data_IF_430505789924
#
_entry.id   IF_430505789924
#
_cell.length_a   1.000
_cell.length_b   1.000
_cell.length_c   1.000
_cell.angle_alpha   90.00
_cell.angle_beta   90.00
_cell.angle_gamma   90.00
#
_symmetry.space_group_name_H-M   'P 1'
#
loop_
_entity.id
_entity.type
_entity.pdbx_description
1 polymer ?
#
# COMPACT_ATOMS: atom_id res chain seq x y z
N UNK A 1 35.76 65.12 -8.90
CA UNK A 1 34.14 64.96 -9.04
C UNK A 1 33.45 64.28 -9.73
N UNK A 2 33.04 63.00 -9.59
CA UNK A 2 32.44 62.29 -11.08
C UNK A 2 31.19 63.21 -11.30
N UNK A 3 31.36 63.35 -12.66
CA UNK A 3 30.35 64.06 -13.02
C UNK A 3 28.77 63.10 -12.74
N UNK A 4 28.05 64.05 -12.34
CA UNK A 4 26.68 64.36 -11.71
C UNK A 4 25.61 62.83 -12.67
N UNK A 5 25.87 62.48 -13.73
CA UNK A 5 24.90 61.41 -14.86
C UNK A 5 26.04 60.31 -14.48
N UNK A 6 27.15 60.20 -13.44
CA UNK A 6 27.54 58.64 -13.90
C UNK A 6 27.64 58.14 -12.00
N UNK A 7 27.40 59.13 -11.67
CA UNK A 7 26.65 59.27 -9.96
C UNK A 7 25.23 58.74 -9.77
N UNK A 8 24.54 58.69 -10.33
CA UNK A 8 23.60 58.61 -10.78
C UNK A 8 23.07 57.53 -11.53
N UNK A 9 24.11 57.19 -12.33
CA UNK A 9 23.38 55.59 -12.71
C UNK A 9 24.63 54.40 -12.59
N UNK A 10 25.74 55.12 -11.67
CA UNK A 10 25.77 53.72 -10.44
C UNK A 10 25.04 53.61 -9.11
N UNK A 11 24.40 54.82 -8.80
CA UNK A 11 23.10 54.57 -7.49
C UNK A 11 22.06 53.98 -8.35
N UNK A 12 21.64 53.95 -9.39
CA UNK A 12 20.31 52.88 -10.06
C UNK A 12 21.19 51.61 -10.22
N UNK A 13 22.87 51.43 -10.58
CA UNK A 13 22.45 50.23 -10.59
C UNK A 13 22.93 49.14 -8.96
N UNK A 14 23.51 49.97 -8.80
CA UNK A 14 23.64 49.32 -6.96
C UNK A 14 22.49 49.15 -6.46
N UNK A 15 20.92 49.56 -6.61
CA UNK A 15 19.72 49.64 -6.31
C UNK A 15 19.12 48.61 -7.58
N UNK A 16 19.20 48.09 -8.53
CA UNK A 16 18.89 47.32 -9.25
C UNK A 16 19.50 46.16 -8.72
N UNK A 17 20.81 46.07 -8.28
CA UNK A 17 21.91 45.12 -7.96
C UNK A 17 21.87 44.94 -6.12
N UNK A 18 20.77 45.63 -5.98
CA UNK A 18 21.23 45.54 -4.26
C UNK A 18 20.32 44.11 -3.62
N UNK A 19 19.65 43.51 -4.10
CA UNK A 19 19.18 42.16 -3.56
C UNK A 19 20.26 41.33 -3.55
N UNK A 20 21.03 41.44 -4.41
CA UNK A 20 22.18 40.11 -5.53
C UNK A 20 23.49 40.84 -4.04
N UNK A 21 23.69 41.89 -4.42
CA UNK A 21 24.60 42.49 -3.66
C UNK A 21 24.86 42.39 -1.81
N UNK A 22 23.28 42.21 -1.43
CA UNK A 22 22.91 41.70 -0.27
C UNK A 22 23.47 40.42 0.59
N UNK A 23 23.22 39.74 -0.52
CA UNK A 23 23.48 38.08 -0.26
C UNK A 23 25.13 37.91 -0.22
N UNK A 24 25.72 38.73 -0.42
CA UNK A 24 27.42 38.52 -0.26
C UNK A 24 27.98 39.42 0.83
N UNK A 25 26.80 40.58 1.26
CA UNK A 25 27.29 41.55 3.06
C UNK A 25 27.29 41.00 3.78
N UNK A 26 28.03 40.50 4.54
CA UNK A 26 28.37 40.28 5.94
C UNK A 26 28.42 41.29 7.23
N UNK A 27 27.01 41.22 7.58
CA UNK A 27 26.81 41.93 8.97
C UNK A 27 27.72 41.86 9.98
N UNK A 28 28.35 42.92 10.97
CA UNK A 28 29.09 42.21 11.87
C UNK A 28 28.73 41.58 12.71
N UNK A 29 27.21 41.31 13.04
CA UNK A 29 27.17 39.59 14.17
C UNK A 29 26.67 38.68 13.02
N UNK A 30 26.21 38.51 11.77
CA UNK A 30 25.41 37.34 11.04
C UNK A 30 26.19 36.86 9.71
N UNK A 31 26.25 35.81 9.76
CA UNK A 31 26.97 34.92 8.51
C UNK A 31 25.93 35.56 7.11
N UNK A 32 26.82 35.42 5.95
CA UNK A 32 26.38 35.86 4.49
C UNK A 32 24.93 34.71 4.15
N UNK A 33 24.19 35.73 3.45
CA UNK A 33 23.38 34.52 2.70
C UNK A 33 23.68 33.66 2.45
N UNK A 34 25.01 33.60 1.46
CA UNK A 34 25.72 32.52 0.79
C UNK A 34 26.17 31.78 1.85
N UNK A 35 26.86 32.08 2.43
CA UNK A 35 27.23 31.05 3.96
C UNK A 35 26.08 30.56 4.58
N UNK A 36 25.32 30.98 4.88
CA UNK A 36 24.18 30.22 5.20
C UNK A 36 23.32 29.11 4.16
N UNK A 37 23.27 29.56 2.86
CA UNK A 37 22.87 28.68 1.87
C UNK A 37 24.04 27.40 1.56
N UNK A 38 25.42 27.77 1.80
CA UNK A 38 26.40 26.82 1.64
C UNK A 38 26.12 25.74 2.85
N UNK A 39 25.90 26.52 3.98
CA UNK A 39 25.49 25.41 5.34
C UNK A 39 24.26 24.20 4.85
N UNK A 40 23.18 25.14 4.42
CA UNK A 40 22.25 24.28 4.17
C UNK A 40 22.37 22.97 3.28
N UNK A 41 22.77 23.29 2.15
CA UNK A 41 23.26 22.33 1.43
C UNK A 41 24.48 21.22 1.59
N UNK A 42 25.35 21.72 2.62
CA UNK A 42 26.18 20.67 3.38
C UNK A 42 25.41 19.63 3.90
N UNK A 43 24.20 20.39 5.22
CA UNK A 43 22.82 19.59 5.46
C UNK A 43 22.65 18.77 4.99
N UNK A 44 21.75 19.11 3.28
CA UNK A 44 21.31 18.47 2.55
C UNK A 44 22.16 17.66 2.06
N UNK A 45 23.41 17.41 1.30
CA UNK A 45 24.20 16.11 0.89
C UNK A 45 24.65 15.61 2.05
N UNK A 46 24.94 15.88 3.48
CA UNK A 46 25.39 14.83 4.72
C UNK A 46 24.12 13.95 4.83
N UNK A 47 22.38 14.32 4.47
CA UNK A 47 21.62 13.59 4.61
C UNK A 47 21.41 12.58 3.72
N UNK A 48 21.33 13.16 2.44
CA UNK A 48 20.98 11.91 1.29
C UNK A 48 22.80 10.84 1.37
N UNK A 49 23.83 11.36 1.88
CA UNK A 49 25.05 10.59 2.28
C UNK A 49 24.46 9.68 2.97
N UNK A 50 23.82 9.47 4.09
CA UNK A 50 23.77 9.30 5.16
C UNK A 50 22.39 8.19 4.65
N UNK A 51 21.74 8.17 3.47
CA UNK A 51 20.63 7.49 3.26
C UNK A 51 21.11 6.56 1.96
N UNK A 52 22.07 6.74 1.28
CA UNK A 52 23.06 6.32 0.49
C UNK A 52 23.87 5.17 1.42
N UNK A 53 24.43 5.37 2.29
CA UNK A 53 25.39 4.93 2.89
C UNK A 53 24.60 4.08 4.16
N UNK A 54 23.51 3.99 3.80
CA UNK A 54 22.61 3.12 5.20
C UNK A 54 23.00 1.39 4.42
N UNK A 55 23.00 0.36 5.66
CA UNK A 55 23.20 -0.94 4.68
C UNK A 55 21.94 -1.57 3.59
N UNK A 56 20.95 -0.73 3.62
CA UNK A 56 19.73 -1.27 2.85
C UNK A 56 19.56 0.32 2.37
N UNK A 57 19.80 1.39 1.05
CA UNK A 57 19.55 2.47 0.85
C UNK A 57 17.93 2.88 0.80
N UNK A 58 17.82 1.84 0.13
CA UNK A 58 16.32 2.31 -0.39
C UNK A 58 15.12 1.83 1.12
N UNK A 59 15.56 0.89 1.92
CA UNK A 59 14.86 1.22 3.20
C UNK A 59 15.11 2.10 4.06
N UNK A 60 16.20 2.88 3.98
CA UNK A 60 16.69 4.30 4.59
C UNK A 60 15.65 5.27 3.68
N UNK A 61 15.53 5.57 2.58
CA UNK A 61 15.08 6.51 1.83
C UNK A 61 12.97 6.16 1.75
N UNK A 62 12.60 5.09 2.14
CA UNK A 62 11.33 4.52 2.68
C UNK A 62 10.53 5.57 3.97
N UNK A 63 11.96 5.36 4.68
CA UNK A 63 11.90 6.02 6.12
C UNK A 63 12.33 7.40 6.45
N UNK A 64 12.91 7.84 5.38
CA UNK A 64 12.94 9.39 4.86
C UNK A 64 11.46 9.92 4.22
N UNK A 65 10.79 9.31 3.57
CA UNK A 65 9.59 9.53 3.00
C UNK A 65 8.64 9.32 4.06
N UNK A 66 8.36 8.29 5.09
CA UNK A 66 7.22 8.03 5.93
C UNK A 66 7.54 9.49 7.11
N UNK A 67 8.66 9.18 7.38
CA UNK A 67 8.74 10.33 8.82
C UNK A 67 8.34 11.83 7.56
N UNK A 68 8.05 12.13 6.46
CA UNK A 68 8.28 13.70 6.12
C UNK A 68 6.75 13.41 6.02
N UNK A 69 6.03 12.48 5.27
CA UNK A 69 4.55 12.01 5.47
C UNK A 69 3.77 12.79 6.42
N UNK A 70 4.30 11.23 7.64
CA UNK A 70 3.80 11.45 9.01
C UNK A 70 3.75 12.41 10.29
N UNK A 71 5.10 13.11 9.84
CA UNK A 71 5.19 13.97 10.95
C UNK A 71 5.44 15.67 10.74
N UNK A 72 5.14 15.76 9.47
CA UNK A 72 5.20 17.23 9.24
C UNK A 72 6.57 17.65 9.34
N UNK A 73 7.42 16.90 8.59
CA UNK A 73 8.77 16.84 9.51
C UNK A 73 9.63 17.73 8.84
N UNK A 74 10.19 18.85 9.29
CA UNK A 74 11.33 19.98 8.97
C UNK A 74 12.78 18.62 8.88
N UNK A 75 12.67 18.06 7.72
CA UNK A 75 14.05 17.31 6.74
C UNK A 75 14.68 18.90 6.50
N UNK A 76 16.42 17.37 5.92
CA UNK A 76 16.94 18.93 5.49
C UNK A 76 16.44 19.13 3.72
N UNK A 77 15.86 18.69 3.17
CA UNK A 77 15.27 18.94 1.93
C UNK A 77 14.23 19.75 1.93
N UNK A 78 13.22 19.52 2.80
CA UNK A 78 12.40 20.66 3.26
C UNK A 78 13.05 21.91 4.03
N UNK A 79 13.69 22.02 4.86
CA UNK A 79 14.62 23.67 4.94
C UNK A 79 14.82 23.88 3.64
N UNK A 80 15.90 23.31 2.91
CA UNK A 80 16.64 23.59 1.98
C UNK A 80 15.18 24.26 0.76
N UNK A 81 14.56 23.64 0.69
CA UNK A 81 13.10 24.04 0.00
C UNK A 81 12.88 25.92 0.28
N UNK A 82 12.14 25.72 1.98
CA UNK A 82 11.90 26.64 2.30
C UNK A 82 13.15 27.64 2.51
N UNK A 83 14.50 27.71 2.50
CA UNK A 83 15.12 28.97 2.28
C UNK A 83 15.36 29.03 0.98
N UNK A 84 15.01 28.20 0.17
CA UNK A 84 14.59 28.70 -1.57
C UNK A 84 14.20 29.90 -2.02
N UNK A 85 12.88 29.72 -0.61
CA UNK A 85 11.97 30.91 -1.12
C UNK A 85 12.27 32.38 -0.29
N UNK A 86 13.12 32.28 0.11
CA UNK A 86 13.29 33.86 1.06
C UNK A 86 14.72 34.18 0.03
N UNK A 87 15.25 33.46 -1.03
CA UNK A 87 16.64 34.00 -1.66
C UNK A 87 16.16 35.11 -2.74
N UNK A 88 16.82 35.57 -3.08
CA UNK A 88 16.67 36.87 -4.42
C UNK A 88 16.85 35.63 -5.61
N UNK A 89 16.47 35.64 -6.49
CA UNK A 89 16.91 35.51 -8.24
C UNK A 89 18.17 35.67 -8.09
N UNK A 90 19.04 34.83 -8.74
CA UNK A 90 18.60 33.28 -9.50
C UNK A 90 18.47 32.10 -8.70
N UNK A 91 19.35 32.69 -7.42
CA UNK A 91 19.43 31.73 -6.11
C UNK A 91 18.63 31.00 -5.95
N UNK A 92 17.75 31.73 -5.63
CA UNK A 92 15.61 30.66 -5.08
C UNK A 92 15.81 29.69 -5.87
N UNK A 93 15.10 29.97 -7.27
CA UNK A 93 15.55 28.32 -8.55
C UNK A 93 16.03 27.71 -8.39
N UNK A 94 17.94 28.08 -7.86
CA UNK A 94 19.32 26.67 -8.26
C UNK A 94 18.70 26.12 -6.71
N UNK A 95 18.58 26.63 -5.74
CA UNK A 95 18.23 26.25 -4.00
C UNK A 95 16.90 25.48 -4.51
N UNK A 96 15.83 25.67 -4.58
CA UNK A 96 14.74 25.55 -5.39
C UNK A 96 14.65 23.81 -5.92
N UNK A 97 15.53 24.09 -6.83
CA UNK A 97 16.11 22.99 -8.00
C UNK A 97 16.55 21.67 -7.42
N UNK A 98 17.32 22.07 -6.40
CA UNK A 98 18.31 20.94 -5.36
C UNK A 98 17.52 20.19 -4.66
N UNK A 99 16.28 21.46 -4.12
CA UNK A 99 15.62 20.42 -3.04
C UNK A 99 14.69 19.51 -3.96
N UNK A 100 14.20 20.12 -4.75
CA UNK A 100 13.05 19.40 -5.54
C UNK A 100 13.76 18.03 -5.97
N UNK A 101 14.98 17.90 -6.37
CA UNK A 101 15.67 16.67 -6.96
C UNK A 101 16.18 15.90 -6.37
N UNK A 102 16.82 16.57 -4.82
CA UNK A 102 16.74 15.44 -3.69
C UNK A 102 15.57 14.98 -3.58
N UNK A 103 14.43 15.67 -3.23
CA UNK A 103 13.15 14.61 -2.54
C UNK A 103 12.53 14.01 -3.90
N UNK A 104 12.84 13.95 -5.39
CA UNK A 104 12.45 12.92 -6.23
C UNK A 104 13.68 11.51 -6.94
N UNK A 105 15.04 11.80 -6.18
CA UNK A 105 15.55 10.98 -5.79
C UNK A 105 15.70 10.04 -4.38
N UNK A 106 15.23 10.47 -3.86
CA UNK A 106 14.65 10.15 -2.29
C UNK A 106 13.66 8.98 -2.61
N UNK A 107 12.52 9.51 -3.16
CA UNK A 107 11.55 8.73 -3.53
C UNK A 107 11.59 8.22 -4.60
N UNK A 108 12.12 7.89 -5.57
CA UNK A 108 12.41 7.13 -6.58
C UNK A 108 13.17 5.66 -5.64
N UNK A 109 13.98 6.00 -5.06
CA UNK A 109 14.99 4.77 -4.00
C UNK A 109 13.93 4.22 -2.90
N UNK A 110 12.89 4.88 -2.34
CA UNK A 110 11.92 4.54 -1.55
C UNK A 110 10.97 3.49 -2.27
N UNK A 111 10.59 4.03 -3.59
CA UNK A 111 9.58 3.28 -4.42
C UNK A 111 10.29 1.91 -4.94
N UNK A 112 11.30 1.89 -5.64
CA UNK A 112 12.02 0.83 -6.15
C UNK A 112 11.99 -0.07 -4.97
N UNK A 113 12.57 0.43 -3.89
CA UNK A 113 12.48 -0.39 -2.02
C UNK A 113 11.57 -1.35 -2.31
N UNK A 114 10.17 -0.32 -2.07
CA UNK A 114 8.97 -0.95 -1.89
C UNK A 114 8.13 -1.94 -2.80
N UNK A 115 8.67 -1.94 -4.27
CA UNK A 115 8.43 -2.55 -5.35
C UNK A 115 9.21 -3.89 -4.81
N UNK A 116 10.49 -4.29 -4.71
CA UNK A 116 11.08 -5.52 -4.22
C UNK A 116 10.72 -6.24 -3.29
N UNK A 117 10.39 -5.52 -2.15
CA UNK A 117 9.50 -5.75 -0.87
C UNK A 117 8.48 -6.34 -1.02
N UNK A 118 7.59 -5.55 -1.65
CA UNK A 118 5.90 -6.06 -2.18
C UNK A 118 6.48 -7.74 -2.76
N UNK A 119 7.48 -7.61 -4.18
CA UNK A 119 7.58 -8.69 -4.51
C UNK A 119 7.75 -10.16 -3.57
N UNK A 120 9.11 -10.00 -2.90
CA UNK A 120 9.61 -11.12 -2.01
C UNK A 120 8.70 -11.22 -0.25
N UNK A 121 7.68 -10.48 -0.29
CA UNK A 121 7.13 -10.16 1.51
C UNK A 121 5.62 -10.51 0.68
N UNK A 122 4.85 -10.34 -0.54
CA UNK A 122 3.87 -10.13 -0.60
C UNK A 122 3.37 -11.55 -1.97
N UNK A 123 4.11 -11.65 -2.96
CA UNK A 123 3.63 -11.87 -3.99
C UNK A 123 4.40 -13.13 -4.13
N UNK A 124 5.73 -13.35 -3.57
CA UNK A 124 6.21 -14.54 -3.49
C UNK A 124 5.77 -15.36 -2.31
N UNK A 125 5.05 -15.31 -0.91
CA UNK A 125 4.46 -15.96 -0.20
C UNK A 125 3.01 -17.06 -0.55
N UNK A 126 2.12 -15.96 -1.60
CA UNK A 126 1.01 -15.68 -2.43
C UNK A 126 1.56 -16.93 -3.28
N UNK A 127 2.72 -16.67 -4.35
CA UNK A 127 2.78 -17.48 -5.54
C UNK A 127 2.97 -19.38 -4.56
N UNK A 128 3.79 -18.93 -3.73
CA UNK A 128 3.98 -20.75 -3.15
C UNK A 128 2.86 -20.79 -2.21
N UNK A 129 1.85 -20.71 -1.94
CA UNK A 129 1.11 -21.10 -0.92
C UNK A 129 -0.31 -21.03 -1.28
N UNK A 130 -0.25 -20.53 -1.86
CA UNK A 130 -2.26 -20.17 -2.53
C UNK A 130 -2.62 -20.43 -4.17
N UNK A 131 -1.64 -19.53 -4.66
CA UNK A 131 -2.00 -19.64 -6.32
C UNK A 131 -2.21 -20.82 -6.99
N UNK A 132 -1.28 -21.54 -6.96
CA UNK A 132 -1.71 -23.03 -7.39
C UNK A 132 -2.68 -23.93 -7.11
N UNK A 133 -3.33 -23.35 -5.82
CA UNK A 133 -4.19 -24.33 -5.59
C UNK A 133 -6.10 -23.90 -5.70
N UNK A 134 -6.86 -24.43 -5.68
CA UNK A 134 -8.03 -23.96 -5.76
C UNK A 134 -8.08 -23.63 -4.46
N UNK A 135 -9.08 -21.73 -4.43
CA UNK A 135 -9.80 -21.89 -5.86
C UNK A 135 -8.62 -20.94 -6.54
N UNK A 136 -7.86 -20.15 -5.89
CA UNK A 136 -6.65 -19.47 -6.64
C UNK A 136 -6.64 -19.85 -8.20
N UNK A 137 -6.89 -21.32 -8.25
CA UNK A 137 -6.34 -21.90 -9.77
C UNK A 137 -7.63 -23.06 -10.02
N UNK A 138 -8.81 -22.44 -10.30
CA UNK A 138 -10.38 -23.08 -10.15
C UNK A 138 -9.85 -24.69 -11.36
N UNK A 139 -8.29 -25.11 -11.77
CA UNK A 139 -8.12 -25.98 -12.07
C UNK A 139 -6.94 -27.17 -11.33
N UNK A 140 -7.06 -26.55 -9.99
CA UNK A 140 -6.15 -27.44 -9.41
C UNK A 140 -6.85 -28.58 -8.89
N UNK A 141 -6.33 -29.80 -8.52
CA UNK A 141 -6.99 -30.67 -7.69
C UNK A 141 -6.61 -30.70 -6.28
N UNK A 142 -6.09 -29.91 -5.74
CA UNK A 142 -5.66 -29.47 -4.53
C UNK A 142 -5.98 -28.07 -4.39
N UNK A 143 -6.39 -28.40 -2.60
CA UNK A 143 -7.07 -27.02 -2.31
C UNK A 143 -5.85 -26.50 -1.53
N UNK A 144 -6.10 -24.90 -1.47
CA UNK A 144 -5.39 -24.21 -0.41
C UNK A 144 -5.39 -24.46 1.16
N UNK A 145 -4.34 -24.34 1.53
CA UNK A 145 -4.50 -24.80 3.26
C UNK A 145 -5.34 -23.53 3.75
N UNK A 146 -6.25 -23.78 4.71
CA UNK A 146 -6.69 -22.87 5.35
C UNK A 146 -5.89 -22.24 6.23
N UNK A 147 -5.10 -22.91 6.86
CA UNK A 147 -3.86 -21.79 7.62
C UNK A 147 -2.61 -21.17 6.65
N UNK A 148 -2.42 -21.27 5.54
CA UNK A 148 -1.55 -20.14 4.56
C UNK A 148 -2.86 -19.35 4.38
N UNK A 149 -4.33 -19.64 3.52
CA UNK A 149 -5.13 -18.50 3.52
C UNK A 149 -5.54 -17.24 4.48
N UNK A 150 -5.44 -18.27 5.90
CA UNK A 150 -5.66 -17.44 7.26
C UNK A 150 -4.17 -16.36 7.56
N UNK A 151 -3.37 -17.28 7.25
CA UNK A 151 -1.74 -16.24 7.65
C UNK A 151 -2.02 -14.90 6.46
N UNK A 152 -2.20 -15.04 5.34
CA UNK A 152 -2.21 -14.35 3.84
C UNK A 152 -3.47 -13.12 4.45
N UNK A 153 -4.38 -13.56 4.57
CA UNK A 153 -5.79 -12.59 4.47
C UNK A 153 -6.46 -12.43 6.13
N UNK A 154 -5.92 -12.82 6.94
CA UNK A 154 -6.27 -12.21 8.10
C UNK A 154 -6.34 -10.55 8.36
N UNK A 155 -6.93 -10.09 9.38
CA UNK A 155 -6.10 -8.57 10.19
C UNK A 155 -4.72 -9.13 11.08
N UNK A 156 -3.77 -8.16 10.50
CA UNK A 156 -2.15 -8.27 11.10
C UNK A 156 -1.62 -9.28 10.26
N UNK A 157 -2.03 -9.75 9.04
CA UNK A 157 -1.89 -10.70 8.42
C UNK A 157 -0.65 -10.63 7.19
N UNK A 158 0.08 -11.27 6.52
CA UNK A 158 0.97 -10.95 5.40
C UNK A 158 1.00 -9.86 4.35
N UNK A 159 -0.41 -9.73 4.15
CA UNK A 159 -0.65 -8.41 3.21
C UNK A 159 -1.19 -6.98 3.93
N UNK A 160 -2.15 -7.54 5.06
CA UNK A 160 -2.54 -6.13 5.87
C UNK A 160 -1.29 -5.37 6.10
N UNK A 161 -0.11 -6.39 6.95
CA UNK A 161 1.38 -5.87 7.55
C UNK A 161 1.63 -4.92 6.48
N UNK A 162 1.75 -5.57 5.33
CA UNK A 162 2.46 -4.65 4.47
C UNK A 162 1.41 -3.42 3.69
N UNK A 163 0.60 -3.35 4.08
CA UNK A 163 -0.20 -2.15 3.65
C UNK A 163 -0.45 -1.00 4.31
N UNK A 164 -0.41 -1.43 5.91
CA UNK A 164 -0.17 -0.64 6.93
C UNK A 164 1.01 -0.12 7.04
N UNK A 165 1.98 -0.66 6.68
CA UNK A 165 3.79 -0.42 7.14
C UNK A 165 4.03 0.42 5.73
N UNK A 166 3.65 -0.17 4.73
CA UNK A 166 4.26 0.71 3.39
C UNK A 166 3.50 1.31 2.33
N UNK A 167 2.22 1.03 2.05
CA UNK A 167 1.17 1.55 1.04
C UNK A 167 0.34 2.46 1.66
N UNK A 168 0.01 2.24 2.79
CA UNK A 168 -1.29 3.07 3.25
C UNK A 168 -1.24 4.47 3.33
N UNK A 169 -0.10 4.88 3.50
CA UNK A 169 0.56 6.31 3.99
C UNK A 169 1.00 6.91 1.91
N UNK A 170 1.26 5.95 0.90
CA UNK A 170 1.53 6.76 -0.27
C UNK A 170 0.01 7.00 -1.00
N UNK A 171 -0.79 6.15 -0.49
CA UNK A 171 -2.30 5.64 -0.99
C UNK A 171 -3.27 7.27 -0.36
N UNK A 172 -3.33 7.58 1.04
CA UNK A 172 -3.42 8.19 1.72
C UNK A 172 -3.17 9.83 1.08
N UNK A 173 -1.71 10.25 0.55
CA UNK A 173 -1.40 11.44 0.63
C UNK A 173 -1.15 11.53 -1.21
N UNK A 174 -1.74 10.93 -1.88
CA UNK A 174 -2.23 10.99 -3.40
C UNK A 174 -1.03 11.45 -3.82
N UNK A 175 -0.03 10.47 -3.53
CA UNK A 175 1.58 10.71 -4.06
C UNK A 175 2.15 10.72 -5.31
N UNK A 176 2.23 11.80 -6.39
CA UNK A 176 3.02 11.67 -7.52
C UNK A 176 3.56 11.98 -7.88
N UNK A 177 4.77 11.13 -8.41
CA UNK A 177 6.41 12.09 -9.32
C UNK A 177 6.01 12.87 -10.02
N UNK A 178 6.14 14.47 -10.19
CA UNK A 178 5.98 15.83 -10.74
C UNK A 178 6.47 15.31 -12.09
N UNK A 179 7.03 14.48 -13.03
CA UNK A 179 7.22 14.27 -14.20
C UNK A 179 6.73 13.21 -15.11
N UNK A 180 5.61 14.48 -15.51
CA UNK A 180 4.92 13.19 -16.77
C UNK A 180 3.95 12.32 -16.30
N UNK A 181 3.05 13.08 -17.46
CA UNK A 181 1.12 12.05 -17.74
C UNK A 181 0.98 10.94 -16.84
N UNK A 182 1.46 9.98 -16.82
CA UNK A 182 1.46 8.75 -16.30
C UNK A 182 1.78 8.40 -15.00
N UNK A 183 2.33 9.18 -13.44
CA UNK A 183 3.82 9.31 -12.45
C UNK A 183 2.32 8.96 -11.75
N UNK A 184 1.66 7.82 -11.67
CA UNK A 184 1.04 6.88 -10.14
C UNK A 184 2.37 6.16 -9.27
N UNK A 185 2.25 6.73 -7.92
CA UNK A 185 3.17 6.03 -7.33
C UNK A 185 2.81 4.28 -6.73
N UNK A 186 1.88 4.06 -6.92
CA UNK A 186 1.16 3.18 -6.89
C UNK A 186 0.17 2.71 -8.06
N UNK A 187 -0.08 1.61 -8.31
CA UNK A 187 -0.44 1.45 -9.79
C UNK A 187 -2.19 1.02 -9.56
N UNK A 188 -3.80 1.41 -10.43
CA UNK A 188 -4.45 1.50 -10.15
C UNK A 188 -4.92 -0.35 -9.55
N UNK A 189 -4.33 -1.15 -10.05
CA UNK A 189 -4.46 -2.29 -10.83
C UNK A 189 -4.05 -2.98 -9.10
N UNK A 190 -3.32 -2.70 -8.61
CA UNK A 190 -2.57 -2.86 -7.27
C UNK A 190 -3.95 -2.67 -6.01
N UNK A 191 -4.41 -1.29 -6.15
CA UNK A 191 -5.35 -0.45 -5.17
C UNK A 191 -6.87 -1.81 -5.48
N UNK A 192 -7.11 -1.66 -6.83
CA UNK A 192 -8.55 -2.98 -6.75
C UNK A 192 -8.09 -4.15 -6.37
N UNK A 193 -7.14 -4.53 -6.05
CA UNK A 193 -6.70 -6.17 -5.42
C UNK A 193 -6.93 -6.09 -4.27
N UNK A 194 -6.14 -4.90 -3.64
CA UNK A 194 -6.40 -4.45 -1.87
C UNK A 194 -7.47 -4.22 -1.44
N UNK A 195 -8.91 -3.68 -2.16
CA UNK A 195 -10.24 -3.64 -2.45
C UNK A 195 -10.60 -5.15 -2.49
N UNK A 196 -10.27 -6.18 -3.46
CA UNK A 196 -10.71 -7.56 -3.40
C UNK A 196 -10.66 -8.30 -2.57
N UNK A 197 -8.94 -8.30 -1.41
CA UNK A 197 -8.68 -8.79 -0.34
C UNK A 197 -9.67 -8.38 0.70
N UNK A 198 -9.71 -6.78 1.13
CA UNK A 198 -10.24 -6.54 2.03
C UNK A 198 -12.01 -7.29 2.05
N UNK A 199 -12.83 -6.95 0.80
CA UNK A 199 -13.60 -7.88 0.92
C UNK A 199 -13.55 -9.38 0.97
N UNK A 200 -12.54 -10.12 0.65
CA UNK A 200 -12.36 -11.70 1.05
C UNK A 200 -11.65 -11.70 3.10
N UNK A 201 -11.60 -10.79 3.67
CA UNK A 201 -11.01 -9.98 4.84
C UNK A 201 -12.90 -10.28 5.22
N UNK A 202 -13.32 -9.39 4.72
CA UNK A 202 -14.93 -9.09 5.78
C UNK A 202 -15.66 -10.18 5.69
N UNK A 203 -15.97 -11.09 4.35
CA UNK A 203 -16.36 -12.13 4.36
C UNK A 203 -16.02 -13.11 5.35
N UNK A 204 -15.04 -13.80 5.22
CA UNK A 204 -14.31 -14.79 6.25
C UNK A 204 -13.67 -14.81 7.73
N UNK A 205 -13.26 -13.36 7.47
CA UNK A 205 -12.59 -13.08 8.96
C UNK A 205 -13.99 -12.24 9.91
N UNK A 206 -13.69 -12.76 11.16
CA UNK A 206 -14.86 -12.08 12.24
C UNK A 206 -13.40 -11.55 13.51
N UNK A 207 -13.93 -10.42 14.06
CA UNK A 207 -13.20 -9.72 15.37
C UNK A 207 -13.30 -11.13 16.79
N UNK A 208 -13.91 -12.00 16.66
CA UNK A 208 -14.19 -12.72 17.89
C UNK A 208 -13.98 -14.12 17.38
N UNK A 209 -14.10 -14.73 16.59
CA UNK A 209 -13.73 -15.95 16.33
C UNK A 209 -12.71 -16.49 15.08
N UNK A 210 -11.78 -15.23 14.15
CA UNK A 210 -10.69 -15.18 13.62
C UNK A 210 -11.44 -15.93 11.67
N UNK A 211 -10.91 -16.95 11.36
CA UNK A 211 -11.58 -17.28 10.52
C UNK A 211 -12.75 -18.22 10.50
N UNK A 212 -14.11 -17.67 10.08
CA UNK A 212 -14.65 -18.33 9.74
C UNK A 212 -16.23 -17.40 9.30
N UNK A 213 -16.98 -18.30 8.72
CA UNK A 213 -18.52 -17.49 7.74
C UNK A 213 -19.44 -18.25 8.23
N UNK A 214 -20.95 -17.61 8.71
CA UNK A 214 -21.89 -18.47 8.78
C UNK A 214 -23.02 -18.03 7.57
N UNK A 215 -23.50 -18.68 7.45
CA UNK A 215 -24.49 -18.63 6.00
C UNK A 215 -25.82 -19.15 6.83
N UNK A 216 -27.00 -19.15 5.42
CA UNK A 216 -28.55 -19.80 5.72
C UNK A 216 -28.53 -21.02 4.38
N UNK A 217 -28.90 -21.77 4.37
CA UNK A 217 -29.28 -22.50 3.35
C UNK A 217 -30.84 -22.64 3.65
N UNK A 218 -31.98 -22.44 2.67
CA UNK A 218 -33.06 -22.74 2.38
C UNK A 218 -33.47 -23.82 1.58
N UNK A 219 -33.95 -24.40 2.12
CA UNK A 219 -34.69 -25.60 0.98
C UNK A 219 -35.49 -25.44 -0.02
N UNK A 220 -35.59 -25.06 -1.26
CA UNK A 220 -36.91 -24.98 -2.10
C UNK A 220 -37.99 -26.04 -2.86
N UNK A 221 -37.60 -26.90 -3.16
CA UNK A 221 -37.95 -28.34 -3.99
C UNK A 221 -37.57 -29.09 -4.08
N UNK A 222 -37.71 -30.56 -4.58
CA UNK A 222 -37.70 -31.09 -5.17
C UNK A 222 -38.02 -31.86 -6.08
N UNK A 223 -37.48 -32.25 -6.97
CA UNK A 223 -38.29 -32.91 -8.21
C UNK A 223 -39.33 -34.21 -8.23
N UNK A 224 -40.03 -34.34 -8.78
CA UNK A 224 -41.24 -35.03 -8.68
C UNK A 224 -40.81 -36.81 -8.46
N UNK A 225 -39.39 -36.81 -8.98
CA UNK A 225 -38.75 -38.57 -9.33
C UNK A 225 -37.78 -38.24 -7.79
N UNK A 226 -37.45 -37.82 -7.11
CA UNK A 226 -36.86 -37.13 -5.59
C UNK A 226 -37.81 -37.58 -4.38
N UNK A 227 -37.48 -38.51 -3.70
CA UNK A 227 -38.18 -37.95 -2.23
C UNK A 227 -37.27 -38.10 -1.04
N UNK A 228 -36.30 -37.42 -0.94
CA UNK A 228 -35.27 -36.90 -0.09
C UNK A 228 -33.61 -36.26 -0.77
N UNK A 229 -33.26 -35.17 -0.20
CA UNK A 229 -32.24 -34.71 -0.32
C UNK A 229 -31.73 -34.38 0.89
N UNK A 230 -29.64 -35.03 0.99
CA UNK A 230 -29.46 -35.11 1.84
C UNK A 230 -28.37 -34.03 1.19
N UNK A 231 -27.63 -32.44 2.13
CA UNK A 231 -26.69 -32.01 1.68
C UNK A 231 -25.74 -32.07 2.87
N UNK A 232 -24.36 -32.23 2.62
CA UNK A 232 -23.28 -32.34 4.08
C UNK A 232 -22.13 -31.38 3.74
N UNK A 233 -22.56 -30.94 4.39
CA UNK A 233 -21.45 -29.27 4.38
C UNK A 233 -20.53 -29.29 5.55
N UNK A 234 -19.37 -30.00 5.70
CA UNK A 234 -18.53 -30.24 6.69
C UNK A 234 -19.33 -30.62 7.91
N UNK A 235 -19.93 -32.03 7.34
CA UNK A 235 -20.26 -32.78 8.54
C UNK A 235 -21.94 -31.83 9.13
N UNK A 236 -22.33 -31.14 8.97
CA UNK A 236 -23.77 -30.15 8.84
C UNK A 236 -24.60 -30.89 8.09
N UNK A 237 -25.35 -31.50 8.22
CA UNK A 237 -26.39 -32.17 7.39
C UNK A 237 -27.48 -31.16 7.21
N UNK A 238 -28.22 -31.21 5.84
CA UNK A 238 -29.40 -30.35 5.66
C UNK A 238 -29.94 -31.40 4.61
N UNK A 239 -31.43 -31.76 5.57
CA UNK A 239 -32.34 -32.70 4.81
C UNK A 239 -33.27 -32.47 4.52
N UNK A 240 -34.14 -32.74 3.37
CA UNK A 240 -35.38 -32.55 2.54
C UNK A 240 -36.03 -33.64 2.50
N UNK A 241 -37.30 -33.38 2.22
CA UNK A 241 -37.98 -34.94 1.87
C UNK A 241 -39.21 -34.11 1.55
N UNK A 242 -39.61 -33.31 0.72
CA UNK A 242 -41.12 -32.75 0.09
C UNK A 242 -41.85 -32.16 0.97
N UNK A 243 -41.34 -31.97 2.31
CA UNK A 243 -41.89 -30.97 2.98
C UNK A 243 -42.43 -29.37 3.40
N UNK A 244 -42.51 -28.82 4.27
CA UNK A 244 -42.20 -27.02 4.25
C UNK A 244 -40.80 -26.89 3.79
N UNK A 245 -40.25 -25.79 3.25
CA UNK A 245 -39.59 -25.16 3.55
C UNK A 245 -38.93 -24.90 4.75
N UNK A 246 -37.84 -24.65 5.03
CA UNK A 246 -36.97 -24.62 6.05
C UNK A 246 -35.55 -23.88 6.21
N UNK A 247 -35.19 -23.31 6.63
CA UNK A 247 -33.53 -22.79 6.60
C UNK A 247 -33.15 -23.14 7.09
N UNK A 248 -31.73 -23.75 6.92
CA UNK A 248 -30.71 -24.15 7.85
C UNK A 248 -29.26 -23.18 8.08
N UNK A 249 -29.16 -22.70 9.40
CA UNK A 249 -28.04 -21.73 9.54
C UNK A 249 -26.51 -22.93 9.80
N UNK A 250 -25.84 -22.58 9.09
CA UNK A 250 -24.11 -23.37 8.91
C UNK A 250 -23.23 -22.44 8.99
N UNK A 251 -22.38 -23.02 9.62
CA UNK A 251 -20.91 -22.26 9.56
C UNK A 251 -19.83 -23.20 8.82
N UNK A 252 -18.60 -22.35 8.21
CA UNK A 252 -17.90 -23.17 7.68
C UNK A 252 -16.48 -21.94 8.42
N UNK A 253 -15.28 -22.71 8.28
CA UNK A 253 -15.03 -24.14 8.22
C UNK A 253 -15.82 -24.43 9.31
N UNK A 254 -15.95 -25.85 9.43
CA UNK A 254 -16.17 -26.71 10.28
C UNK A 254 -15.91 -27.46 11.21
N UNK A 255 -14.79 -27.04 12.16
CA UNK A 255 -13.53 -28.26 12.46
C UNK A 255 -14.19 -28.81 13.91
N UNK A 256 -15.72 -29.11 14.01
CA UNK A 256 -15.97 -29.91 15.10
C UNK A 256 -15.73 -31.80 14.65
N UNK A 257 -15.67 -31.88 13.83
CA UNK A 257 -14.95 -33.49 12.23
C UNK A 257 -14.32 -33.37 11.86
N UNK A 258 -13.27 -34.56 12.02
CA UNK A 258 -12.59 -35.05 10.73
C UNK A 258 -13.41 -35.13 9.31
N UNK A 259 -13.24 -34.44 8.29
CA UNK A 259 -13.40 -34.90 7.10
C UNK A 259 -14.37 -33.38 6.61
N UNK A 260 -13.50 -32.52 5.53
CA UNK A 260 -14.07 -31.80 4.88
C UNK A 260 -14.57 -32.13 3.63
N UNK A 261 -15.77 -32.46 3.84
CA UNK A 261 -16.92 -33.16 2.69
C UNK A 261 -17.85 -32.07 2.27
N UNK A 262 -18.43 -31.67 1.25
CA UNK A 262 -19.15 -30.91 0.38
C UNK A 262 -19.45 -32.41 -0.12
N UNK A 263 -20.69 -32.46 -0.02
CA UNK A 263 -21.64 -33.69 -0.60
C UNK A 263 -23.36 -33.39 -0.79
N UNK A 264 -23.96 -33.24 -2.05
CA UNK A 264 -25.51 -33.62 -1.79
C UNK A 264 -25.76 -34.57 -2.93
N UNK A 265 -26.51 -35.61 -1.55
CA UNK A 265 -27.01 -36.99 -2.38
C UNK A 265 -28.19 -36.99 -2.33
N UNK A 266 -28.87 -37.19 -3.29
CA UNK A 266 -30.36 -37.13 -3.95
C UNK A 266 -30.63 -38.75 -4.25
N UNK A 267 -31.95 -38.67 -3.21
CA UNK A 267 -32.64 -40.30 -3.41
C UNK A 267 -33.94 -40.38 -4.09
N UNK A 268 -33.73 -41.06 -5.10
CA UNK A 268 -35.23 -41.69 -5.77
C UNK A 268 -36.33 -42.08 -4.79
N UNK A 269 -37.46 -41.93 -5.93
CA UNK A 269 -38.51 -42.54 -5.23
C UNK A 269 -38.79 -43.71 -6.33
N UNK A 270 -38.36 -44.17 -6.91
CA UNK A 270 -37.82 -45.93 -7.31
C UNK A 270 -36.67 -46.59 -6.60
N UNK A 271 -36.66 -47.53 -6.15
CA UNK A 271 -35.16 -48.48 -5.43
C UNK A 271 -34.24 -48.23 -5.75
N UNK A 272 -34.18 -47.14 -6.73
CA UNK A 272 -31.90 -47.05 -6.96
C UNK A 272 -31.67 -46.36 -6.06
N UNK A 273 -30.06 -46.98 -6.41
CA UNK A 273 -29.12 -46.70 -5.22
C UNK A 273 -29.11 -44.79 -5.62
N UNK A 274 -28.93 -44.20 -3.88
CA UNK A 274 -28.39 -42.74 -4.03
C UNK A 274 -28.13 -42.33 -5.07
N UNK A 275 -27.90 -41.13 -5.72
CA UNK A 275 -27.14 -40.13 -6.78
C UNK A 275 -26.08 -39.35 -5.55
N UNK A 276 -25.00 -39.25 -6.02
CA UNK A 276 -24.25 -38.17 -5.13
C UNK A 276 -23.10 -37.42 -6.02
N UNK A 277 -23.59 -35.81 -5.34
CA UNK A 277 -22.18 -35.38 -6.21
C UNK A 277 -21.65 -34.89 -5.01
N UNK A 278 -20.09 -33.95 -5.24
CA UNK A 278 -19.40 -33.74 -4.22
C UNK A 278 -18.46 -32.70 -5.48
#
# INVERSE_FOLDING_TARGET
>A
ALAEPDYQLLTRLGHEFAPENSTLAVQKDKESTMQAVYQQLTELHRYLLAIQNAPVPGKSALKAVQLRLDQNSSDPIFATRQMAKTLPAPLNRWVGRLADQAWHVVMVEAVHYMEVDWRDSVVKPFNEQLANNYPFNPRSAQDASLDAFERFFKPDGILDTFYQQNLKLFIDNDLSLEDGDNNVIIREDIIAQLETAQKIRDIFFSKQNGLGTSFAVETVSLSGNKRRSVLNLDGQLVDYSQGRNYTAHLVWPNNMREGNESKLTLIGTSGNAPRSIS
#
